data_IF_295454483285
#
_entry.id   IF_295454483285
#
_cell.length_a   1.000
_cell.length_b   1.000
_cell.length_c   1.000
_cell.angle_alpha   90.00
_cell.angle_beta   90.00
_cell.angle_gamma   90.00
#
_symmetry.space_group_name_H-M   'P 1'
#
loop_
_entity.id
_entity.type
_entity.pdbx_description
1 polymer ?
#
# COMPACT_ATOMS: atom_id res chain seq x y z
N UNK A 1 24.51 -9.52 -1.46
CA UNK A 1 23.54 -9.41 -0.84
C UNK A 1 22.76 -9.61 -2.06
N UNK A 2 23.27 -11.76 -2.47
CA UNK A 2 22.45 -11.81 -3.91
C UNK A 2 21.14 -11.81 -3.80
N UNK A 3 20.23 -11.65 -5.06
CA UNK A 3 19.41 -11.78 -4.83
C UNK A 3 18.97 -13.19 -4.92
N UNK A 4 17.96 -13.68 -4.00
CA UNK A 4 17.42 -15.02 -4.02
C UNK A 4 16.50 -15.63 -5.27
N UNK A 5 16.94 -16.36 -6.13
CA UNK A 5 16.16 -16.50 -7.23
C UNK A 5 14.95 -16.79 -7.20
N UNK A 6 14.60 -17.17 -6.07
CA UNK A 6 13.06 -17.86 -5.80
C UNK A 6 12.16 -16.94 -5.39
N UNK A 7 12.26 -15.58 -5.43
CA UNK A 7 11.48 -14.17 -5.40
C UNK A 7 10.97 -13.86 -7.18
N UNK A 8 11.26 -14.21 -8.01
CA UNK A 8 10.95 -14.31 -9.53
C UNK A 8 10.25 -15.64 -9.52
N UNK A 9 10.01 -16.47 -8.89
CA UNK A 9 9.38 -18.21 -8.88
C UNK A 9 7.91 -17.61 -8.89
N UNK A 10 7.57 -17.10 -8.03
CA UNK A 10 6.01 -16.35 -7.88
C UNK A 10 5.33 -15.51 -8.63
N UNK A 11 6.23 -14.45 -9.65
CA UNK A 11 5.62 -14.07 -10.40
C UNK A 11 6.10 -14.66 -11.74
N UNK A 12 6.32 -16.05 -12.23
CA UNK A 12 6.65 -16.92 -13.64
C UNK A 12 5.25 -17.69 -12.89
N UNK A 13 4.82 -18.18 -11.79
CA UNK A 13 3.82 -19.31 -11.62
C UNK A 13 2.24 -18.18 -12.01
N UNK A 14 2.34 -16.80 -11.44
CA UNK A 14 0.84 -16.43 -11.64
C UNK A 14 1.31 -14.91 -12.86
N UNK A 15 0.73 -15.20 -14.19
CA UNK A 15 1.05 -14.05 -14.69
C UNK A 15 0.46 -13.08 -14.96
N UNK A 16 -0.88 -13.03 -13.57
CA UNK A 16 -1.59 -11.79 -13.09
C UNK A 16 -0.27 -10.66 -12.41
N UNK A 17 0.40 -11.18 -11.75
CA UNK A 17 2.01 -10.68 -11.08
C UNK A 17 2.72 -9.69 -11.84
N UNK A 18 3.02 -10.06 -13.17
CA UNK A 18 3.61 -9.36 -13.93
C UNK A 18 3.02 -8.20 -14.50
N UNK A 19 1.87 -8.12 -14.26
CA UNK A 19 0.73 -6.59 -14.07
C UNK A 19 1.18 -5.76 -13.30
N UNK A 20 1.74 -6.20 -12.02
CA UNK A 20 2.15 -5.11 -10.98
C UNK A 20 3.42 -4.25 -11.17
N UNK A 21 4.63 -4.63 -11.73
CA UNK A 21 5.34 -3.71 -12.96
C UNK A 21 4.98 -2.33 -13.48
N UNK A 22 4.21 -2.76 -14.45
CA UNK A 22 3.65 -2.47 -15.50
C UNK A 22 2.35 -0.89 -14.84
N UNK A 23 1.74 -1.74 -13.51
CA UNK A 23 0.35 -0.71 -13.34
C UNK A 23 1.26 0.65 -12.59
N UNK A 24 2.77 0.02 -11.81
CA UNK A 24 3.93 1.17 -11.32
C UNK A 24 4.09 1.81 -12.02
N UNK A 25 4.33 1.52 -13.81
CA UNK A 25 5.10 2.32 -14.29
C UNK A 25 4.05 3.39 -15.40
N UNK A 26 2.54 2.69 -14.89
CA UNK A 26 0.99 3.14 -15.43
C UNK A 26 0.87 4.52 -14.32
N UNK A 27 1.45 4.01 -13.05
CA UNK A 27 1.14 5.47 -12.14
C UNK A 27 1.79 6.05 -12.13
N UNK A 28 3.49 5.68 -12.46
CA UNK A 28 4.20 6.76 -12.00
C UNK A 28 3.87 7.58 -13.61
N UNK A 29 3.96 7.16 -14.49
CA UNK A 29 3.85 7.83 -15.80
C UNK A 29 1.99 9.22 -15.36
N UNK A 30 1.35 8.43 -15.14
CA UNK A 30 0.19 9.72 -14.47
C UNK A 30 0.24 10.24 -13.65
N UNK A 31 1.16 10.74 -12.57
CA UNK A 31 1.83 11.54 -11.69
C UNK A 31 2.51 12.35 -12.62
N UNK A 32 3.01 12.25 -13.39
CA UNK A 32 4.19 13.22 -14.15
C UNK A 32 2.86 13.77 -14.96
N UNK A 33 2.33 12.83 -15.76
CA UNK A 33 1.29 13.57 -16.98
C UNK A 33 0.15 14.55 -16.00
N UNK A 34 -0.42 13.97 -14.96
CA UNK A 34 -1.60 14.97 -14.23
C UNK A 34 -0.72 16.42 -13.46
N UNK A 35 0.43 15.73 -13.07
CA UNK A 35 1.51 17.04 -12.44
C UNK A 35 1.62 18.09 -13.11
N UNK A 36 1.89 17.82 -14.56
CA UNK A 36 1.94 19.03 -16.00
C UNK A 36 0.73 19.37 -15.79
N UNK A 37 -0.78 18.78 -15.24
CA UNK A 37 -1.62 20.11 -15.58
C UNK A 37 -2.54 20.56 -14.63
N UNK A 38 -1.59 20.84 -13.41
CA UNK A 38 -1.63 21.60 -12.36
C UNK A 38 -3.38 20.92 -11.53
N UNK A 39 -3.18 19.70 -11.86
CA UNK A 39 -4.69 18.76 -11.49
C UNK A 39 -3.97 18.18 -10.05
N UNK A 40 -4.14 18.76 -8.92
CA UNK A 40 -3.29 17.98 -7.59
C UNK A 40 -4.27 17.49 -6.69
N UNK A 41 -5.38 16.95 -7.24
CA UNK A 41 -6.18 16.25 -6.50
C UNK A 41 -5.82 14.84 -7.90
N UNK A 42 -6.21 14.86 -8.75
CA UNK A 42 -5.36 13.89 -9.15
C UNK A 42 -4.10 13.05 -9.54
N UNK A 43 -3.41 14.06 -9.01
CA UNK A 43 -1.72 13.89 -8.99
C UNK A 43 -1.39 13.36 -7.75
N UNK A 44 -1.99 13.39 -6.62
CA UNK A 44 -2.17 13.10 -5.35
C UNK A 44 -2.69 11.61 -5.77
N UNK A 45 -3.86 11.21 -5.80
CA UNK A 45 -4.70 10.37 -6.04
C UNK A 45 -3.44 9.08 -6.81
N UNK A 46 -2.83 9.85 -7.49
CA UNK A 46 -1.75 8.84 -8.38
C UNK A 46 -0.46 8.90 -7.50
N UNK A 47 -0.14 9.51 -6.39
CA UNK A 47 1.16 9.03 -5.79
C UNK A 47 0.38 7.93 -5.03
N UNK A 48 -0.58 8.16 -4.15
CA UNK A 48 -1.32 7.08 -3.05
C UNK A 48 -1.08 5.74 -3.70
N UNK A 49 -1.67 5.90 -5.13
CA UNK A 49 -1.68 4.46 -5.97
C UNK A 49 -0.26 3.67 -6.33
N UNK A 50 0.48 4.74 -6.38
CA UNK A 50 1.62 4.54 -6.95
C UNK A 50 2.28 3.70 -5.51
N UNK A 51 2.52 4.16 -4.28
CA UNK A 51 3.30 3.39 -3.01
C UNK A 51 2.45 2.18 -3.07
N UNK A 52 0.84 1.82 -3.06
CA UNK A 52 0.06 0.77 -3.10
C UNK A 52 0.70 -0.22 -3.14
N UNK A 53 0.44 0.16 -4.86
CA UNK A 53 1.20 -0.61 -5.83
C UNK A 53 2.43 -1.46 -5.65
N UNK A 54 3.34 -0.59 -5.04
CA UNK A 54 4.62 -0.83 -5.37
C UNK A 54 4.78 -1.98 -3.63
N UNK A 55 3.97 -1.23 -2.80
CA UNK A 55 4.09 -2.12 -1.46
C UNK A 55 3.63 -3.50 -1.75
N UNK A 56 2.69 -3.43 -2.34
CA UNK A 56 1.97 -5.03 -2.86
C UNK A 56 2.69 -5.63 -3.92
N UNK A 57 3.18 -5.19 -4.54
CA UNK A 57 4.40 -5.80 -5.49
C UNK A 57 5.68 -6.30 -4.71
N UNK A 58 5.90 -5.78 -3.19
CA UNK A 58 7.12 -6.48 -2.60
C UNK A 58 6.36 -7.22 -1.89
N UNK A 59 5.20 -7.07 -1.62
CA UNK A 59 4.74 -8.22 -0.48
C UNK A 59 4.50 -9.33 -1.77
N UNK A 60 3.81 -9.19 -2.83
CA UNK A 60 3.67 -10.55 -3.80
C UNK A 60 5.20 -11.08 -4.06
N UNK A 61 6.17 -10.17 -3.66
CA UNK A 61 7.37 -10.65 -4.23
C UNK A 61 7.77 -11.69 -3.51
N UNK A 62 7.43 -11.64 -2.21
CA UNK A 62 8.25 -12.31 -0.84
C UNK A 62 7.42 -13.23 -0.69
N UNK A 63 5.89 -13.21 -0.87
CA UNK A 63 5.00 -14.64 -0.69
C UNK A 63 5.74 -15.63 -1.37
N UNK A 64 5.31 -17.06 -0.44
CA UNK A 64 4.71 -17.08 0.69
C UNK A 64 5.36 -16.77 2.41
N UNK A 65 6.94 -15.96 2.29
CA UNK A 65 7.49 -16.01 2.95
C UNK A 65 7.59 -14.39 3.47
N UNK A 66 7.32 -13.89 4.88
CA UNK A 66 7.13 -13.08 5.69
C UNK A 66 8.67 -12.38 5.87
N UNK A 67 9.35 -12.96 6.44
CA UNK A 67 10.50 -12.44 7.09
C UNK A 67 11.79 -14.05 6.47
N UNK A 68 12.51 -13.75 5.58
CA UNK A 68 13.62 -14.79 5.01
C UNK A 68 14.79 -14.67 5.66
N UNK A 69 15.36 -15.58 6.46
CA UNK A 69 16.22 -15.69 7.32
C UNK A 69 17.48 -15.58 6.61
N UNK A 70 18.78 -15.00 6.65
CA UNK A 70 20.15 -14.72 6.18
C UNK A 70 20.84 -15.57 6.58
N UNK A 71 20.53 -16.33 7.47
CA UNK A 71 21.30 -17.55 8.32
C UNK A 71 21.47 -19.25 7.71
N UNK A 72 19.75 -19.39 7.22
CA UNK A 72 19.30 -20.75 7.14
C UNK A 72 17.98 -20.73 7.24
N UNK A 73 17.88 -21.54 5.69
CA UNK A 73 16.31 -21.77 5.37
C UNK A 73 15.16 -22.47 6.05
N UNK A 74 15.57 -22.85 7.09
CA UNK A 74 15.08 -23.43 7.87
C UNK A 74 13.93 -22.69 8.68
N UNK A 75 14.77 -21.10 9.18
CA UNK A 75 14.08 -20.50 10.25
C UNK A 75 13.56 -19.76 9.23
N UNK A 76 12.66 -19.43 8.42
CA UNK A 76 12.20 -18.52 7.33
C UNK A 76 10.72 -18.36 8.08
N UNK A 77 10.29 -17.25 8.09
CA UNK A 77 9.17 -17.19 8.60
C UNK A 77 8.29 -17.10 7.66
N UNK A 78 7.38 -18.33 7.53
CA UNK A 78 6.20 -18.58 6.42
C UNK A 78 5.03 -17.88 7.16
N UNK A 79 4.02 -17.66 5.97
CA UNK A 79 2.64 -17.10 6.43
C UNK A 79 2.32 -18.45 7.52
N UNK A 80 2.23 -19.95 6.85
CA UNK A 80 1.61 -20.61 7.82
C UNK A 80 1.80 -20.81 9.06
N UNK A 81 3.67 -20.68 9.67
CA UNK A 81 4.65 -20.55 10.93
C UNK A 81 3.65 -19.08 11.43
N UNK A 82 3.36 -18.01 10.87
CA UNK A 82 3.34 -17.15 11.26
C UNK A 82 1.79 -16.49 12.02
N UNK A 83 0.64 -17.47 11.30
CA UNK A 83 -0.84 -17.50 11.51
C UNK A 83 -0.82 -17.89 12.99
N UNK A 84 -1.29 -17.09 13.81
CA UNK A 84 -2.38 -17.22 15.21
C UNK A 84 -3.26 -18.17 14.91
N UNK A 85 -4.01 -18.69 16.31
CA UNK A 85 -4.85 -19.50 16.24
C UNK A 85 -5.95 -19.59 15.39
N UNK A 86 -6.74 -20.25 14.73
CA UNK A 86 -7.73 -19.93 13.57
C UNK A 86 -8.93 -19.37 14.41
N UNK A 87 -9.26 -19.42 15.69
CA UNK A 87 -10.36 -18.79 16.30
C UNK A 87 -9.94 -16.86 16.72
N UNK A 88 -8.71 -16.52 16.89
CA UNK A 88 -8.04 -15.76 17.12
C UNK A 88 -7.83 -14.92 15.88
N UNK A 89 -7.43 -15.48 14.68
CA UNK A 89 -7.70 -14.91 13.41
C UNK A 89 -9.19 -14.49 13.05
N UNK A 90 -9.90 -15.27 12.84
CA UNK A 90 -11.15 -15.08 12.26
C UNK A 90 -11.73 -13.84 13.46
N UNK A 91 -11.60 -13.70 14.81
CA UNK A 91 -12.29 -12.26 15.88
C UNK A 91 -11.07 -11.27 15.24
N UNK A 92 -10.17 -11.51 15.07
CA UNK A 92 -9.00 -10.23 14.70
C UNK A 92 -9.27 -9.68 13.90
N UNK A 93 -10.01 -10.57 12.35
CA UNK A 93 -10.31 -10.15 10.92
C UNK A 93 -11.55 -8.96 11.49
N UNK A 94 -12.90 -9.80 11.96
CA UNK A 94 -13.94 -9.07 11.78
C UNK A 94 -13.85 -7.90 12.75
N UNK A 95 -13.29 -7.97 13.91
CA UNK A 95 -12.68 -6.68 14.67
C UNK A 95 -11.75 -5.77 13.74
N UNK A 96 -11.10 -6.09 13.56
CA UNK A 96 -9.97 -5.09 12.73
C UNK A 96 -11.07 -4.53 11.34
N UNK A 97 -12.25 -4.92 10.63
CA UNK A 97 -12.54 -4.35 9.48
C UNK A 97 -13.72 -3.34 10.31
N UNK A 98 -14.18 -3.79 11.39
CA UNK A 98 -14.82 -3.14 11.83
C UNK A 98 -14.38 -1.62 12.54
N UNK A 99 -13.14 -1.72 12.91
CA UNK A 99 -11.56 -0.66 13.04
C UNK A 99 -11.72 0.25 11.67
N UNK A 100 -11.41 -0.46 10.55
CA UNK A 100 -11.28 0.16 9.34
C UNK A 100 -11.97 0.77 8.91
N UNK A 101 -13.23 0.32 8.95
CA UNK A 101 -14.31 1.43 8.49
C UNK A 101 -14.79 2.65 9.38
N UNK A 102 -14.25 2.29 10.63
CA UNK A 102 -14.68 3.63 11.38
C UNK A 102 -13.32 4.37 10.95
N UNK A 103 -12.08 4.14 10.63
CA UNK A 103 -11.86 5.11 10.38
C UNK A 103 -11.58 5.90 9.33
N UNK A 104 -11.86 4.83 7.87
CA UNK A 104 -12.62 5.36 6.69
C UNK A 104 -13.53 6.40 6.69
N UNK A 105 -14.62 5.86 7.54
CA UNK A 105 -15.44 7.42 8.02
C UNK A 105 -15.19 8.83 8.79
N UNK A 106 -13.89 8.28 9.39
CA UNK A 106 -13.24 9.59 10.09
C UNK A 106 -12.36 10.05 9.32
N UNK A 107 -11.93 9.71 8.61
CA UNK A 107 -11.35 10.30 6.71
C UNK A 107 -11.64 11.10 6.30
N UNK A 108 -13.17 10.53 5.72
CA UNK A 108 -14.14 11.18 5.12
C UNK A 108 -14.73 12.56 5.38
N UNK A 109 -15.44 12.36 6.89
CA UNK A 109 -15.60 13.72 7.09
C UNK A 109 -14.45 14.18 7.40
N UNK A 110 -13.85 14.58 7.76
CA UNK A 110 -12.73 14.73 8.29
C UNK A 110 -12.18 16.04 6.76
N UNK A 111 -12.14 14.83 5.79
CA UNK A 111 -11.50 15.62 4.42
C UNK A 111 -12.52 16.45 3.82
N UNK A 112 -14.08 16.21 4.59
CA UNK A 112 -15.20 16.50 3.41
C UNK A 112 -15.56 18.37 4.64
N UNK A 113 -15.03 18.11 5.90
CA UNK A 113 -15.45 19.26 6.61
C UNK A 113 -13.98 19.90 6.31
N UNK A 114 -12.99 19.65 5.67
CA UNK A 114 -11.71 20.83 5.63
C UNK A 114 -11.46 20.99 4.53
N UNK A 115 -12.78 20.53 3.45
CA UNK A 115 -12.75 21.05 1.95
C UNK A 115 -12.91 22.48 1.52
N UNK A 116 -11.83 23.68 1.82
CA UNK A 116 -11.70 25.09 1.34
C UNK A 116 -10.29 25.19 0.95
N UNK A 117 -10.18 25.65 -0.29
CA UNK A 117 -8.98 26.82 -0.36
C UNK A 117 -8.66 27.38 0.69
N UNK A 118 -7.81 26.93 1.25
CA UNK A 118 -6.84 28.16 1.82
C UNK A 118 -6.44 29.40 1.18
N UNK A 119 -7.48 30.26 0.74
CA UNK A 119 -6.68 31.57 0.72
C UNK A 119 -5.59 32.50 1.54
N UNK A 120 -4.38 32.61 1.06
CA UNK A 120 -3.41 33.30 1.81
C UNK A 120 -3.67 34.99 2.06
N UNK A 121 -5.35 35.20 1.43
CA UNK A 121 -6.13 36.56 1.79
C UNK A 121 -6.89 36.64 3.13
N UNK A 122 -5.96 36.19 4.07
CA UNK A 122 -6.96 36.42 5.17
C UNK A 122 -5.15 37.13 5.64
N UNK A 123 -4.77 38.33 6.01
CA UNK A 123 -4.24 38.70 6.95
C UNK A 123 -4.87 38.64 8.36
N UNK A 124 -3.18 38.79 9.08
CA UNK A 124 -3.79 38.77 10.56
C UNK A 124 -4.09 37.21 11.32
N UNK A 125 -3.61 36.72 11.47
CA UNK A 125 -3.27 35.41 13.01
C UNK A 125 -2.21 36.72 14.28
N UNK A 126 -3.02 37.35 14.90
CA UNK A 126 -2.47 38.14 16.02
C UNK A 126 -3.50 37.62 17.02
N UNK A 127 -2.51 36.94 17.57
CA UNK A 127 -2.76 36.74 18.98
C UNK A 127 -1.67 35.58 19.98
#
# INVERSE_FOLDING_TARGET
VIARPDTLGNYRAYPVLLAVPVVVLLALSGMLYFSGRSDDRKAFACSCTYLTVMLVGAAIALYPRLLPSSSDASRDITIQNALSGPHTLRVGLVWWAFGMCLAVMYFIIVYRMFKGKVSLTSGGYDH
#
